data_IF_642624013751
#
_entry.id   IF_642624013751
#
_cell.length_a   1.000
_cell.length_b   1.000
_cell.length_c   1.000
_cell.angle_alpha   90.00
_cell.angle_beta   90.00
_cell.angle_gamma   90.00
#
_symmetry.space_group_name_H-M   'P 1'
#
loop_
_entity.id
_entity.type
_entity.pdbx_description
1 polymer ?
#
# COMPACT_ATOMS: atom_id res chain seq x y z
N UNK A 1 22.11 -36.00 -1.93
CA UNK A 1 21.53 -35.34 -0.41
C UNK A 1 22.55 -34.08 -0.72
N UNK A 2 21.59 -32.73 -0.56
CA UNK A 2 22.14 -31.84 -0.83
C UNK A 2 22.63 -31.48 0.93
N UNK A 3 23.87 -31.02 1.66
CA UNK A 3 24.11 -30.81 2.88
C UNK A 3 23.29 -29.39 3.23
N UNK A 4 22.40 -29.76 4.17
CA UNK A 4 21.92 -27.82 4.97
C UNK A 4 22.59 -27.42 5.35
N UNK A 5 22.93 -26.39 4.62
CA UNK A 5 23.75 -25.71 5.45
C UNK A 5 22.94 -25.29 6.84
N UNK A 6 23.41 -25.15 8.04
CA UNK A 6 22.85 -24.88 9.06
C UNK A 6 23.52 -23.17 9.38
N UNK A 7 22.92 -22.02 8.52
CA UNK A 7 23.35 -20.63 9.52
C UNK A 7 22.92 -20.66 11.09
N UNK A 8 24.01 -20.71 11.65
CA UNK A 8 23.74 -20.41 13.43
C UNK A 8 23.48 -19.22 13.68
N UNK A 9 22.28 -18.60 13.42
CA UNK A 9 21.82 -17.40 14.07
C UNK A 9 22.09 -17.13 15.16
N UNK A 10 22.77 -15.86 15.95
CA UNK A 10 22.67 -15.66 17.16
C UNK A 10 21.74 -14.92 17.35
N UNK A 11 20.65 -15.50 18.22
CA UNK A 11 19.41 -15.14 19.08
C UNK A 11 19.73 -13.78 19.35
N UNK A 12 21.30 -13.69 19.91
CA UNK A 12 21.22 -11.91 20.59
C UNK A 12 21.20 -10.63 19.83
N UNK A 13 21.44 -11.11 18.44
CA UNK A 13 21.23 -9.76 17.67
C UNK A 13 20.37 -9.39 16.76
N UNK A 14 19.05 -10.25 17.33
CA UNK A 14 17.69 -9.98 16.71
C UNK A 14 16.99 -8.90 17.45
N UNK A 15 17.14 -7.48 16.47
CA UNK A 15 17.08 -5.85 17.11
C UNK A 15 15.56 -5.42 16.71
N UNK A 16 15.16 -6.71 16.18
CA UNK A 16 13.69 -5.72 15.45
C UNK A 16 12.40 -7.00 16.59
N UNK A 17 11.52 -6.07 16.97
CA UNK A 17 10.72 -7.12 17.79
C UNK A 17 9.10 -6.96 17.07
N UNK A 18 8.07 -7.65 17.37
CA UNK A 18 6.61 -8.23 16.69
C UNK A 18 6.47 -7.01 17.29
N UNK A 19 5.30 -6.50 16.61
CA UNK A 19 4.43 -5.71 16.96
C UNK A 19 3.06 -6.02 16.55
N UNK A 20 1.94 -5.41 17.41
CA UNK A 20 0.14 -5.90 17.24
C UNK A 20 -0.87 -4.68 18.05
N UNK A 21 -1.65 -4.52 17.28
CA UNK A 21 -2.58 -3.77 17.75
C UNK A 21 -3.49 -4.86 19.03
N UNK A 22 -3.88 -4.43 20.10
CA UNK A 22 -4.67 -4.56 20.92
C UNK A 22 -6.11 -4.06 20.70
N UNK A 23 -7.48 -4.89 21.36
CA UNK A 23 -8.59 -4.41 21.44
C UNK A 23 -8.88 -3.18 21.32
N UNK A 24 -7.65 -2.41 22.51
CA UNK A 24 -8.14 -0.97 22.90
C UNK A 24 -7.95 0.39 21.33
N UNK A 25 -6.91 -0.55 20.29
CA UNK A 25 -6.22 -0.14 19.44
C UNK A 25 -5.09 0.79 19.66
N UNK A 26 -4.90 0.06 20.46
CA UNK A 26 -3.23 0.61 20.85
C UNK A 26 -1.92 -0.48 20.33
N UNK A 27 -1.26 -0.09 19.80
CA UNK A 27 0.39 -0.57 19.51
C UNK A 27 0.91 -1.26 20.46
N UNK A 28 1.58 -2.16 20.38
CA UNK A 28 1.41 -2.81 21.81
C UNK A 28 3.32 -3.44 21.05
N UNK A 29 4.28 -3.34 21.77
CA UNK A 29 5.84 -3.81 21.49
C UNK A 29 5.81 -5.38 22.36
N UNK A 30 5.48 -6.67 21.36
CA UNK A 30 5.51 -7.57 22.38
C UNK A 30 6.93 -8.06 22.91
N UNK A 31 8.47 -7.03 22.29
CA UNK A 31 9.15 -8.27 22.98
C UNK A 31 10.17 -9.04 22.21
N UNK A 32 9.33 -9.67 21.85
CA UNK A 32 9.04 -11.06 20.81
C UNK A 32 9.96 -11.07 19.36
N UNK A 33 10.87 -11.51 18.94
CA UNK A 33 11.40 -11.54 17.65
C UNK A 33 10.47 -11.36 16.34
N UNK A 34 10.65 -10.06 15.60
CA UNK A 34 9.72 -10.21 14.62
C UNK A 34 9.91 -11.14 13.63
N UNK A 35 8.91 -11.44 13.32
CA UNK A 35 8.91 -12.76 11.81
C UNK A 35 8.31 -12.03 10.63
N UNK A 36 8.50 -12.45 9.45
CA UNK A 36 7.89 -12.06 8.23
C UNK A 36 7.74 -13.36 7.75
N UNK A 37 7.06 -12.87 6.03
CA UNK A 37 6.32 -14.16 5.60
C UNK A 37 7.13 -13.97 4.10
N UNK A 38 7.40 -14.95 3.54
CA UNK A 38 8.13 -15.21 2.11
C UNK A 38 6.76 -16.34 1.30
N UNK A 39 5.90 -16.27 0.61
CA UNK A 39 5.21 -16.66 0.23
C UNK A 39 4.34 -17.68 1.16
N UNK A 40 4.29 -18.82 1.31
CA UNK A 40 4.10 -19.58 2.81
C UNK A 40 4.70 -19.91 3.52
N UNK A 41 6.25 -19.39 3.87
CA UNK A 41 7.09 -19.61 4.52
C UNK A 41 7.43 -18.84 5.40
N UNK A 42 7.92 -18.45 7.00
CA UNK A 42 7.81 -17.82 7.92
C UNK A 42 9.33 -17.51 7.85
N UNK A 43 9.93 -16.64 8.15
CA UNK A 43 11.22 -16.50 8.15
C UNK A 43 11.70 -15.34 9.39
N UNK A 44 12.92 -15.04 9.61
CA UNK A 44 13.66 -14.20 10.57
C UNK A 44 14.43 -13.22 8.82
N UNK A 45 14.02 -11.66 9.39
CA UNK A 45 14.77 -10.40 8.59
C UNK A 45 15.57 -9.72 9.16
N UNK A 46 16.78 -9.32 8.60
CA UNK A 46 17.31 -7.65 9.10
C UNK A 46 17.29 -6.77 7.65
N UNK A 47 16.33 -7.09 7.05
CA UNK A 47 16.01 -6.09 5.59
C UNK A 47 14.95 -5.19 6.17
N UNK A 48 14.69 -4.50 7.09
CA UNK A 48 13.73 -3.38 7.66
C UNK A 48 14.56 -1.90 7.57
N UNK A 49 13.68 -1.25 7.49
CA UNK A 49 13.78 0.72 7.12
C UNK A 49 12.97 1.37 8.10
N UNK A 50 13.30 2.23 8.53
CA UNK A 50 12.60 3.16 9.68
C UNK A 50 11.13 3.31 8.36
N UNK A 51 10.06 3.05 9.26
CA UNK A 51 8.78 3.73 8.58
C UNK A 51 8.22 4.58 7.51
N UNK A 52 8.07 4.47 6.05
CA UNK A 52 8.23 5.92 5.70
C UNK A 52 7.18 6.97 5.39
N UNK A 53 7.64 8.31 6.13
CA UNK A 53 6.24 9.27 6.08
C UNK A 53 5.25 8.76 4.63
N UNK A 54 4.24 8.82 4.99
CA UNK A 54 3.19 8.62 4.56
C UNK A 54 2.73 7.35 4.38
N UNK A 55 3.19 6.63 4.92
CA UNK A 55 2.59 5.04 5.04
C UNK A 55 1.70 5.27 6.29
N UNK A 56 0.84 3.93 5.95
CA UNK A 56 -0.28 3.48 6.75
C UNK A 56 -0.30 2.45 7.36
N UNK A 57 -0.58 2.44 8.61
CA UNK A 57 -0.27 1.32 9.69
C UNK A 57 -1.53 0.66 10.02
N UNK A 58 -2.18 -0.68 9.59
CA UNK A 58 -3.39 -1.77 8.86
C UNK A 58 -3.08 -2.65 10.37
N UNK A 59 -3.80 -2.94 10.65
CA UNK A 59 -4.35 -4.46 11.35
C UNK A 59 -5.31 -5.17 10.72
N UNK A 60 -4.71 -6.61 10.70
CA UNK A 60 -5.63 -7.21 10.08
C UNK A 60 -6.62 -8.37 10.55
N UNK A 61 -7.62 -8.03 11.11
CA UNK A 61 -8.80 -8.67 10.91
C UNK A 61 -9.26 -9.92 11.30
N UNK A 62 -9.44 -11.07 12.04
CA UNK A 62 -9.41 -12.37 11.92
C UNK A 62 -8.16 -12.95 11.71
N UNK A 63 -7.08 -12.60 12.08
CA UNK A 63 -5.64 -12.63 12.41
C UNK A 63 -4.97 -13.11 13.27
N UNK A 64 -4.37 -13.97 13.72
CA UNK A 64 -3.34 -14.16 14.58
C UNK A 64 -1.58 -13.52 14.47
N UNK A 65 -0.93 -12.77 15.69
CA UNK A 65 0.37 -12.46 14.96
C UNK A 65 1.43 -13.66 14.59
N UNK A 66 2.52 -13.80 14.34
CA UNK A 66 3.50 -14.84 14.52
C UNK A 66 4.80 -13.97 14.71
N UNK A 67 5.55 -14.76 15.69
CA UNK A 67 6.83 -14.79 16.49
C UNK A 67 7.84 -15.44 16.22
N UNK A 68 8.89 -15.07 16.54
CA UNK A 68 9.98 -16.57 16.31
C UNK A 68 10.60 -16.63 17.90
N UNK A 69 10.11 -17.43 18.31
CA UNK A 69 10.13 -18.14 19.79
C UNK A 69 11.25 -19.32 19.92
N UNK A 70 11.72 -19.57 20.90
CA UNK A 70 12.74 -20.82 20.74
C UNK A 70 12.89 -21.87 19.40
N UNK A 71 13.54 -21.15 18.94
CA UNK A 71 14.46 -21.35 17.24
C UNK A 71 12.68 -21.96 16.40
N UNK A 72 11.47 -21.13 16.67
CA UNK A 72 10.28 -21.86 16.16
C UNK A 72 9.20 -20.63 15.56
N UNK A 73 8.58 -20.60 14.66
CA UNK A 73 7.53 -19.68 14.33
C UNK A 73 5.81 -20.17 15.04
N UNK A 74 5.61 -19.14 15.87
CA UNK A 74 4.49 -19.76 16.72
C UNK A 74 3.29 -18.45 16.67
N UNK A 75 2.15 -18.78 16.52
CA UNK A 75 1.57 -17.51 16.73
C UNK A 75 0.75 -17.20 18.05
N UNK A 76 0.65 -16.12 18.12
CA UNK A 76 0.65 -15.18 19.17
C UNK A 76 -0.93 -15.42 19.84
N UNK A 77 -1.35 -15.09 21.22
CA UNK A 77 -2.64 -15.32 21.29
C UNK A 77 -2.71 -13.98 22.74
N UNK A 78 -3.60 -13.63 22.99
CA UNK A 78 -3.64 -13.26 24.17
C UNK A 78 -4.80 -13.96 25.07
N UNK A 79 -4.54 -13.94 26.36
CA UNK A 79 -5.50 -14.95 27.81
C UNK A 79 -6.48 -14.11 27.55
N UNK A 80 -6.32 -12.30 27.13
CA UNK A 80 -7.18 -11.73 28.31
C UNK A 80 -7.75 -10.54 27.44
N UNK A 81 -7.51 -10.81 25.86
CA UNK A 81 -8.06 -9.83 24.89
C UNK A 81 -7.65 -10.02 23.61
N UNK A 82 -8.20 -9.53 22.41
CA UNK A 82 -8.55 -9.85 21.24
C UNK A 82 -6.43 -8.96 20.36
N UNK A 83 -6.06 -9.99 19.80
CA UNK A 83 -4.67 -9.33 19.52
C UNK A 83 -4.74 -9.54 17.70
N UNK A 84 -4.01 -8.23 17.16
CA UNK A 84 -4.03 -8.36 15.32
C UNK A 84 -2.81 -8.20 15.19
N UNK A 85 -2.24 -8.78 14.09
CA UNK A 85 -1.15 -8.52 13.45
C UNK A 85 -1.26 -7.55 12.86
N UNK A 86 -0.33 -6.33 12.76
CA UNK A 86 0.18 -4.90 12.26
C UNK A 86 0.78 -5.30 11.24
N UNK A 87 0.26 -4.49 9.75
CA UNK A 87 0.99 -4.48 8.84
C UNK A 87 0.98 -2.70 8.24
N UNK A 88 2.12 -2.95 7.03
CA UNK A 88 2.08 -1.12 6.38
C UNK A 88 1.26 -1.21 5.25
N UNK A 89 0.94 -0.25 4.81
CA UNK A 89 0.57 0.41 2.87
C UNK A 89 2.09 1.19 3.02
N UNK A 90 2.94 1.08 2.08
CA UNK A 90 3.76 1.88 1.33
C UNK A 90 3.33 2.69 0.87
N UNK A 91 3.81 4.03 0.59
CA UNK A 91 3.73 5.15 -0.16
C UNK A 91 4.44 4.54 -1.75
N UNK A 92 4.19 5.71 -2.73
CA UNK A 92 5.46 5.51 -3.63
C UNK A 92 6.53 5.75 -3.68
N UNK A 93 6.96 4.93 -4.27
CA UNK A 93 8.64 4.93 -4.20
C UNK A 93 9.70 4.22 -3.11
N UNK A 94 8.35 3.35 -2.75
CA UNK A 94 8.98 1.99 -1.89
C UNK A 94 8.38 0.76 -2.25
N UNK A 95 8.88 -0.36 -2.53
CA UNK A 95 8.75 -2.00 -2.33
C UNK A 95 8.75 -2.80 -0.75
N UNK A 96 7.87 -3.41 -0.98
CA UNK A 96 7.80 -4.56 -0.41
C UNK A 96 8.54 -5.49 -0.79
N UNK A 97 9.73 -5.59 0.17
CA UNK A 97 10.47 -7.25 0.58
C UNK A 97 9.75 -8.21 1.26
N UNK A 98 9.04 -8.16 2.52
CA UNK A 98 7.94 -9.34 2.73
C UNK A 98 6.60 -8.84 3.48
N UNK A 99 6.06 -9.94 3.37
CA UNK A 99 4.90 -10.00 3.88
C UNK A 99 4.33 -9.79 5.06
N UNK A 100 3.56 -9.50 6.14
CA UNK A 100 3.60 -9.44 7.28
C UNK A 100 3.15 -10.97 7.56
N UNK A 101 3.63 -11.15 8.85
CA UNK A 101 3.90 -13.24 9.33
C UNK A 101 2.26 -13.37 10.27
N UNK A 102 1.35 -14.24 9.82
CA UNK A 102 0.54 -14.37 10.45
C UNK A 102 -0.13 -15.71 10.38
N UNK A 103 -0.97 -15.97 11.16
CA UNK A 103 -2.45 -17.02 10.98
C UNK A 103 -2.84 -17.04 10.67
N UNK A 104 -4.12 -17.56 9.77
CA UNK A 104 -5.88 -17.09 9.85
C UNK A 104 -6.53 -18.05 10.77
N UNK A 105 -7.63 -16.98 11.50
CA UNK A 105 -8.52 -17.69 11.96
C UNK A 105 -9.82 -18.13 10.93
N UNK A 106 -10.29 -19.32 11.59
CA UNK A 106 -11.36 -20.49 11.01
C UNK A 106 -12.02 -19.21 9.87
N UNK A 107 -12.87 -18.11 10.58
CA UNK A 107 -13.80 -17.43 9.73
C UNK A 107 -12.93 -16.08 9.05
N UNK A 108 -11.70 -16.40 8.70
CA UNK A 108 -11.17 -14.68 8.47
C UNK A 108 -11.12 -14.24 7.25
N UNK A 109 -11.97 -12.56 7.17
CA UNK A 109 -11.82 -12.36 6.39
C UNK A 109 -11.29 -12.08 5.09
N UNK A 110 -11.60 -11.92 3.98
CA UNK A 110 -10.75 -11.98 2.90
C UNK A 110 -9.91 -10.62 2.90
N UNK A 111 -8.86 -10.47 2.53
CA UNK A 111 -8.34 -9.02 2.47
C UNK A 111 -8.12 -8.06 1.55
N UNK A 112 -9.18 -7.05 1.72
CA UNK A 112 -9.35 -6.36 0.16
C UNK A 112 -8.01 -5.92 -0.68
N UNK A 113 -6.38 -6.09 0.21
CA UNK A 113 -5.61 -5.57 -0.50
C UNK A 113 -4.43 -6.49 -0.49
N UNK A 114 -3.17 -6.65 -1.52
CA UNK A 114 -2.61 -7.21 -1.80
C UNK A 114 -0.92 -6.31 -1.61
N UNK A 115 -0.80 -5.22 -0.96
CA UNK A 115 -0.27 -4.70 -0.45
C UNK A 115 0.61 -4.53 0.66
N UNK A 116 0.23 -5.48 1.38
CA UNK A 116 0.61 -5.28 2.94
C UNK A 116 2.42 -5.88 3.09
N UNK A 117 2.83 -5.08 3.91
CA UNK A 117 4.51 -5.03 4.30
C UNK A 117 4.36 -5.72 5.72
N UNK A 118 5.50 -6.05 6.04
CA UNK A 118 5.75 -6.65 7.55
C UNK A 118 6.09 -5.52 8.14
N UNK A 119 5.53 -5.45 9.31
CA UNK A 119 6.10 -4.44 10.37
C UNK A 119 6.74 -4.82 11.85
N UNK A 120 7.37 -4.23 11.86
CA UNK A 120 8.33 -4.33 13.07
C UNK A 120 8.98 -3.00 14.36
N UNK A 121 8.80 -3.14 15.74
CA UNK A 121 9.00 -2.13 16.20
C UNK A 121 10.69 -2.23 16.47
N UNK A 122 11.06 -1.19 16.65
CA UNK A 122 12.72 -1.31 17.91
C UNK A 122 12.98 0.36 18.36
N UNK A 123 13.47 0.15 19.69
CA UNK A 123 13.76 1.67 20.25
C UNK A 123 12.47 2.13 20.62
N UNK A 124 11.29 2.15 20.71
CA UNK A 124 9.63 3.10 20.35
C UNK A 124 9.73 3.08 19.04
N UNK A 125 10.15 2.81 18.02
CA UNK A 125 10.47 3.35 16.78
C UNK A 125 9.65 2.02 15.69
N UNK A 126 8.94 2.40 14.73
CA UNK A 126 8.31 1.54 13.57
C UNK A 126 9.41 1.64 12.48
N UNK A 127 9.35 0.04 11.82
CA UNK A 127 10.41 0.01 10.67
C UNK A 127 9.49 -1.13 9.91
N UNK A 128 9.47 -1.55 8.66
CA UNK A 128 9.09 -1.87 7.71
C UNK A 128 9.74 -2.82 6.65
N UNK A 129 9.87 -3.80 6.32
CA UNK A 129 10.34 -4.84 5.51
C UNK A 129 10.24 -4.56 3.93
N UNK A 130 10.51 -3.54 4.01
CA UNK A 130 10.92 -2.89 2.30
C UNK A 130 12.31 -2.01 2.25
N UNK A 131 11.86 -1.98 0.88
CA UNK A 131 13.42 -0.93 -0.14
C UNK A 131 12.30 -0.12 -0.76
N UNK A 132 13.24 0.75 -0.71
CA UNK A 132 13.38 2.53 -1.53
C UNK A 132 13.81 2.27 -3.06
N UNK A 133 12.56 2.24 -3.75
CA UNK A 133 13.05 2.12 -5.13
C UNK A 133 13.12 3.35 -6.13
N UNK A 134 12.44 4.31 -5.71
CA UNK A 134 12.57 5.42 -6.42
C UNK A 134 12.49 6.99 -5.31
N UNK A 135 12.37 8.05 -5.80
CA UNK A 135 12.46 9.46 -4.93
C UNK A 135 11.09 9.58 -4.53
N UNK A 136 11.10 9.19 -3.33
CA UNK A 136 9.34 9.67 -2.75
C UNK A 136 8.78 11.07 -2.37
N UNK A 137 10.02 11.88 -2.92
CA UNK A 137 9.55 13.52 -2.52
C UNK A 137 8.82 13.71 -4.14
N UNK A 138 8.84 13.05 -4.88
CA UNK A 138 7.57 12.95 -6.35
C UNK A 138 6.37 12.92 -5.64
N UNK A 139 5.93 12.07 -4.70
CA UNK A 139 4.67 11.46 -4.51
C UNK A 139 4.20 12.39 -2.95
N UNK A 140 5.56 12.89 -2.64
CA UNK A 140 4.35 13.36 -1.17
C UNK A 140 3.85 14.23 -1.21
N UNK A 141 2.52 13.95 -0.52
CA UNK A 141 0.88 14.85 -0.88
C UNK A 141 1.05 16.47 -0.65
N UNK A 142 2.03 16.66 0.07
CA UNK A 142 2.84 18.06 0.26
C UNK A 142 2.99 19.18 -1.18
N UNK A 143 3.58 18.12 -2.25
CA UNK A 143 3.81 18.60 -3.43
C UNK A 143 2.88 18.44 -4.34
N UNK A 144 1.51 18.66 -4.00
CA UNK A 144 0.25 18.69 -5.07
C UNK A 144 -0.50 19.55 -4.10
N UNK A 145 0.07 20.92 -4.18
CA UNK A 145 -1.15 22.41 -2.75
C UNK A 145 -2.48 22.31 -4.09
N UNK A 146 -3.55 22.55 -2.91
CA UNK A 146 -4.96 21.91 -3.53
C UNK A 146 -4.88 23.51 -4.69
N UNK A 147 -5.09 24.76 -4.37
CA UNK A 147 -4.61 26.09 -4.78
C UNK A 147 -4.23 25.83 -6.32
N UNK A 148 -3.28 25.47 -6.42
CA UNK A 148 -2.90 24.91 -7.93
C UNK A 148 -3.08 23.68 -8.49
N UNK A 149 -3.89 22.48 -8.11
CA UNK A 149 -4.45 21.94 -8.76
C UNK A 149 -6.20 22.43 -9.20
N UNK A 150 -6.61 23.45 -8.32
CA UNK A 150 -7.61 23.76 -8.56
C UNK A 150 -7.53 24.91 -9.57
N UNK A 151 -6.89 25.77 -9.99
CA UNK A 151 -6.13 26.29 -11.08
C UNK A 151 -6.13 25.68 -12.44
N UNK A 152 -5.31 24.82 -12.09
CA UNK A 152 -5.30 23.65 -13.33
C UNK A 152 -6.06 22.91 -13.94
N UNK A 153 -7.07 22.50 -13.05
CA UNK A 153 -8.57 22.08 -13.88
C UNK A 153 -9.29 23.04 -14.13
N UNK A 154 -9.14 24.04 -13.77
CA UNK A 154 -10.21 25.03 -14.17
C UNK A 154 -9.76 26.20 -15.46
N UNK A 155 -7.75 25.82 -15.94
CA UNK A 155 -7.49 26.14 -16.81
C UNK A 155 -7.90 24.94 -18.07
N UNK A 156 -7.58 23.95 -17.63
CA UNK A 156 -8.11 22.42 -19.01
C UNK A 156 -9.60 22.42 -18.91
N UNK A 157 -10.54 22.81 -18.26
CA UNK A 157 -12.07 22.78 -18.58
C UNK A 157 -11.91 24.19 -19.32
N UNK A 158 -11.37 25.33 -19.45
CA UNK A 158 -11.56 26.43 -20.06
C UNK A 158 -11.23 25.93 -21.90
N UNK A 159 -9.63 25.29 -21.99
CA UNK A 159 -8.98 25.06 -22.68
C UNK A 159 -9.22 23.74 -23.74
N UNK A 160 -10.17 22.71 -23.11
CA UNK A 160 -10.49 21.61 -23.61
C UNK A 160 -12.28 21.32 -23.07
N UNK A 161 -13.17 22.08 -23.35
CA UNK A 161 -14.73 22.14 -22.64
C UNK A 161 -15.41 20.97 -23.19
N UNK A 162 -15.00 20.26 -24.19
CA UNK A 162 -15.60 19.99 -24.94
C UNK A 162 -15.21 18.00 -24.90
N UNK A 163 -13.82 17.73 -23.91
CA UNK A 163 -13.36 16.86 -23.67
C UNK A 163 -13.51 16.45 -22.11
N UNK A 164 -14.60 15.48 -22.50
CA UNK A 164 -15.46 14.38 -21.37
C UNK A 164 -13.96 14.19 -20.09
N UNK A 165 -12.79 13.62 -20.55
CA UNK A 165 -11.68 12.88 -19.41
C UNK A 165 -11.63 14.14 -18.63
N UNK A 166 -11.50 15.55 -19.37
CA UNK A 166 -10.75 16.28 -18.65
C UNK A 166 -11.66 16.28 -17.21
N UNK A 167 -13.24 16.52 -17.45
CA UNK A 167 -14.67 16.33 -15.92
C UNK A 167 -14.18 15.11 -15.55
N UNK A 168 -13.77 14.34 -15.67
CA UNK A 168 -13.53 12.70 -15.21
C UNK A 168 -12.67 13.23 -14.19
N UNK A 169 -11.11 13.21 -15.24
CA UNK A 169 -10.16 13.55 -14.30
C UNK A 169 -10.06 14.70 -13.34
N UNK A 170 -10.61 15.81 -12.97
CA UNK A 170 -10.78 16.29 -12.29
C UNK A 170 -11.44 16.15 -11.44
N UNK A 171 -12.91 15.13 -11.70
CA UNK A 171 -13.37 14.35 -10.23
C UNK A 171 -12.14 13.25 -9.41
N UNK A 172 -12.07 12.81 -10.00
CA UNK A 172 -11.23 11.90 -9.45
C UNK A 172 -9.92 12.53 -9.03
N UNK A 173 -9.49 13.36 -9.10
CA UNK A 173 -8.60 14.19 -8.67
C UNK A 173 -8.67 15.17 -7.79
N UNK A 174 -10.13 15.68 -7.56
CA UNK A 174 -10.71 17.34 -6.27
C UNK A 174 -11.11 15.73 -5.12
N UNK A 175 -11.52 14.95 -6.26
CA UNK A 175 -13.21 14.41 -5.20
C UNK A 175 -12.46 12.78 -4.40
N UNK A 176 -11.49 12.39 -5.31
CA UNK A 176 -10.50 11.20 -5.20
C UNK A 176 -9.12 10.99 -4.82
N UNK A 177 -9.07 12.18 -4.84
CA UNK A 177 -7.11 12.71 -4.47
C UNK A 177 -6.55 11.40 -5.02
N UNK A 178 -6.91 11.68 -6.64
CA UNK A 178 -5.94 11.02 -7.48
C UNK A 178 -4.61 11.39 -7.64
N UNK A 179 -3.56 11.20 -7.33
CA UNK A 179 -2.51 11.90 -8.14
C UNK A 179 -2.09 11.55 -8.70
N UNK A 180 -2.47 10.09 -9.61
CA UNK A 180 -2.01 10.41 -11.55
C UNK A 180 -3.17 11.25 -12.15
N UNK A 181 -4.04 11.43 -11.82
CA UNK A 181 -5.16 12.03 -12.10
C UNK A 181 -4.92 13.86 -11.56
N UNK A 182 -4.40 13.98 -10.55
CA UNK A 182 -4.01 15.47 -10.44
C UNK A 182 -2.66 15.84 -11.05
N UNK A 183 -1.37 14.94 -11.19
CA UNK A 183 -0.24 15.29 -12.05
C UNK A 183 -0.73 15.56 -13.66
N UNK A 184 -1.82 15.44 -14.33
CA UNK A 184 -2.07 15.51 -15.45
C UNK A 184 -2.90 17.46 -15.38
N UNK A 185 -3.80 17.65 -14.31
CA UNK A 185 -3.59 19.41 -14.00
C UNK A 185 -2.31 19.84 -13.38
N UNK A 186 -1.48 19.25 -12.74
CA UNK A 186 0.11 20.14 -12.23
C UNK A 186 1.29 20.17 -13.46
N UNK A 187 1.04 19.09 -14.35
CA UNK A 187 2.22 19.03 -15.65
C UNK A 187 2.94 18.70 -14.87
N UNK A 188 2.90 17.60 -14.32
CA UNK A 188 4.17 16.66 -13.73
C UNK A 188 4.36 15.73 -14.57
N UNK A 189 5.29 14.73 -14.32
CA UNK A 189 6.39 13.85 -14.47
C UNK A 189 5.32 12.43 -14.99
N UNK A 190 3.91 12.46 -14.75
CA UNK A 190 3.26 10.79 -14.65
C UNK A 190 1.72 11.42 -14.53
N UNK A 191 1.59 11.19 -15.42
CA UNK A 191 0.06 11.12 -15.23
C UNK A 191 -1.10 9.72 -16.15
N UNK A 192 -2.55 9.21 -15.43
CA UNK A 192 -3.05 8.63 -16.01
C UNK A 192 -3.85 8.61 -16.77
N UNK A 193 -4.13 8.38 -17.44
CA UNK A 193 -5.53 8.55 -18.76
C UNK A 193 -6.38 7.42 -18.95
N UNK A 194 -7.89 7.24 -18.64
CA UNK A 194 -8.43 6.01 -18.70
C UNK A 194 -9.33 6.31 -20.11
N UNK A 195 -8.81 4.86 -20.89
CA UNK A 195 -8.96 4.56 -22.14
C UNK A 195 -10.25 4.10 -22.10
N UNK A 196 -11.02 2.77 -21.44
CA UNK A 196 -12.39 2.36 -21.31
C UNK A 196 -12.38 2.21 -20.11
N UNK A 197 -13.91 1.96 -20.04
CA UNK A 197 -14.35 1.26 -18.64
C UNK A 197 -14.79 0.08 -18.82
N UNK A 198 -13.94 -1.17 -19.13
CA UNK A 198 -14.06 -2.14 -19.99
C UNK A 198 -12.61 -2.82 -19.74
N UNK A 199 -12.41 -4.10 -19.11
CA UNK A 199 -11.30 -4.72 -19.22
C UNK A 199 -11.43 -6.39 -19.92
N UNK A 200 -10.96 -6.71 -20.78
CA UNK A 200 -11.46 -8.43 -20.89
C UNK A 200 -10.53 -9.00 -20.22
N UNK A 201 -9.09 -8.66 -19.30
CA UNK A 201 -8.69 -9.29 -18.43
C UNK A 201 -9.28 -9.94 -17.15
N UNK A 202 -9.27 -11.22 -17.05
CA UNK A 202 -9.54 -11.58 -15.65
C UNK A 202 -8.45 -12.05 -14.64
N UNK A 203 -7.58 -10.74 -14.38
CA UNK A 203 -6.03 -11.11 -13.33
C UNK A 203 -7.05 -10.94 -11.75
N UNK A 204 -6.24 -12.18 -11.60
CA UNK A 204 -6.50 -12.30 -10.30
C UNK A 204 -5.92 -11.16 -9.24
N UNK A 205 -6.68 -10.47 -8.13
CA UNK A 205 -5.99 -9.37 -7.20
C UNK A 205 -6.24 -7.75 -8.52
N UNK A 206 -7.04 -7.50 -9.27
CA UNK A 206 -6.79 -6.33 -10.30
C UNK A 206 -7.15 -5.22 -9.55
N UNK A 207 -5.81 -4.21 -9.52
CA UNK A 207 -6.46 -3.06 -8.65
C UNK A 207 -7.26 -2.28 -9.99
N UNK A 208 -7.64 -2.45 -10.35
CA UNK A 208 -8.69 -1.59 -11.65
C UNK A 208 -10.39 -1.93 -11.01
N UNK A 209 -10.41 -3.30 -10.26
CA UNK A 209 -11.88 -3.72 -9.71
C UNK A 209 -11.50 -3.53 -7.83
N UNK A 210 -10.69 -3.16 -7.95
CA UNK A 210 -10.36 -2.99 -6.27
C UNK A 210 -11.34 -2.17 -6.00
N UNK A 211 -12.17 -2.35 -4.86
CA UNK A 211 -13.13 -1.07 -4.17
C UNK A 211 -12.09 -0.80 -2.83
N UNK A 212 -12.57 0.75 -2.87
CA UNK A 212 -12.03 1.30 -1.35
C UNK A 212 -13.49 1.68 -0.66
N UNK A 213 -13.24 2.37 0.73
CA UNK A 213 -14.15 2.72 1.43
C UNK A 213 -14.47 4.17 1.04
N UNK A 214 -13.20 4.76 0.32
CA UNK A 214 -13.30 6.39 0.24
C UNK A 214 -13.32 6.38 -1.48
N UNK A 215 -13.18 5.36 -2.55
CA UNK A 215 -14.43 5.85 -4.07
C UNK A 215 -14.29 4.71 -4.27
N UNK A 216 -14.71 4.33 -5.88
CA UNK A 216 -15.01 3.42 -6.61
C UNK A 216 -14.08 2.73 -7.30
N UNK A 217 -14.01 1.37 -7.83
CA UNK A 217 -12.64 1.01 -8.07
C UNK A 217 -12.48 1.79 -9.58
N UNK A 218 -11.16 2.30 -9.84
CA UNK A 218 -10.79 3.21 -11.17
C UNK A 218 -11.83 2.39 -12.01
N UNK A 219 -12.09 1.44 -12.61
CA UNK A 219 -12.49 0.56 -13.54
C UNK A 219 -14.19 1.26 -13.54
N UNK A 220 -14.80 1.72 -12.48
CA UNK A 220 -15.95 1.79 -12.09
C UNK A 220 -15.79 3.38 -12.11
N UNK A 221 -15.42 4.08 -12.29
CA UNK A 221 -15.27 5.74 -11.74
C UNK A 221 -15.34 5.75 -13.28
N UNK A 222 -15.05 5.19 -14.40
CA UNK A 222 -15.10 5.82 -15.76
C UNK A 222 -16.90 5.39 -16.66
N UNK A 223 -17.95 6.09 -16.65
CA UNK A 223 -19.15 5.83 -16.98
C UNK A 223 -19.14 5.80 -18.82
N UNK A 224 -18.15 6.28 -19.48
CA UNK A 224 -18.18 6.48 -21.15
C UNK A 224 -16.81 5.83 -21.43
N UNK A 225 -16.76 5.20 -22.91
CA UNK A 225 -15.69 5.37 -23.41
C UNK A 225 -15.08 6.68 -24.16
N UNK A 226 -13.66 7.02 -23.85
CA UNK A 226 -13.38 7.67 -24.53
C UNK A 226 -13.20 7.36 -26.17
N UNK A 227 -12.78 8.80 -26.67
CA UNK A 227 -12.91 8.72 -27.83
C UNK A 227 -10.93 8.90 -28.41
N UNK A 228 -10.39 8.48 -29.36
CA UNK A 228 -8.60 8.80 -29.44
C UNK A 228 -8.61 10.25 -29.70
N UNK A 229 -9.18 11.18 -30.18
CA UNK A 229 -9.40 12.60 -30.27
C UNK A 229 -9.10 13.07 -28.36
N UNK A 230 -10.05 12.87 -27.90
CA UNK A 230 -9.99 12.71 -26.52
C UNK A 230 -8.80 12.79 -25.50
N UNK A 231 -8.23 11.43 -25.83
CA UNK A 231 -7.12 10.63 -25.26
C UNK A 231 -5.73 11.50 -25.79
N UNK A 232 -5.76 11.93 -27.11
CA UNK A 232 -4.72 12.61 -27.50
C UNK A 232 -4.50 13.75 -26.89
N UNK A 233 -5.56 14.49 -26.93
CA UNK A 233 -5.86 16.09 -26.60
C UNK A 233 -5.11 16.21 -25.14
N UNK A 234 -5.69 15.33 -24.31
CA UNK A 234 -4.93 14.87 -22.91
C UNK A 234 -3.28 14.54 -22.66
N UNK A 235 -3.09 13.74 -23.59
CA UNK A 235 -1.69 13.43 -23.90
C UNK A 235 -0.57 14.32 -24.04
N UNK A 236 -1.42 15.17 -25.19
CA UNK A 236 -0.62 16.10 -25.95
C UNK A 236 -0.11 17.11 -24.87
N UNK A 237 -1.07 17.46 -24.32
CA UNK A 237 -0.90 18.43 -23.16
C UNK A 237 -0.50 18.12 -21.96
N UNK A 238 -0.42 17.03 -21.64
CA UNK A 238 0.97 16.37 -20.45
C UNK A 238 2.32 16.17 -20.78
N UNK A 239 2.52 16.09 -22.32
CA UNK A 239 3.80 16.11 -23.01
C UNK A 239 4.78 17.10 -22.65
#
# INVERSE_FOLDING_TARGET
MPKKSSISFDATSLTYNMVYMNADGEFIDSELPAAVRSGNEFLITHDFIPLPEGSSLIYLPGRLPVAYVDEEFLSVESPDEDIYPLCALLPAGYTRLFLPAYENSVDAPILPLFGYAAVAIKDGEFFVAAKRTDDPVKWNPLNYPQDKLEEGVSYLKEEMPENRLVEHLAHCALEYHCLTASNIFLNRWEGGIPTSPTCNAGCLGCISLQESECCPSPQERIAFRPTPEEIAEIAIYHL
#
